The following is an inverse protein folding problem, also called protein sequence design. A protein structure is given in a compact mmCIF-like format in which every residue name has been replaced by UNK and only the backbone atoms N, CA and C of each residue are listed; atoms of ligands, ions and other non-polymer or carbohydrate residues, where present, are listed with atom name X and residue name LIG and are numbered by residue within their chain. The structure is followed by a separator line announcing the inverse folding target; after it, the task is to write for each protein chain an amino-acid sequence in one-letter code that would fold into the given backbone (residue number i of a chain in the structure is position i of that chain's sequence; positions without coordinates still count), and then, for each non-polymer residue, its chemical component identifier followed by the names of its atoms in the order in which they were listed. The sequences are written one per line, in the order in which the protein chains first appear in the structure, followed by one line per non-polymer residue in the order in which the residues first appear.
data_IF_112148287178
#
_entry.id   IF_112148287178
#
_cell.length_a   1.000
_cell.length_b   1.000
_cell.length_c   1.000
_cell.angle_alpha   90.00
_cell.angle_beta   90.00
_cell.angle_gamma   90.00
#
_symmetry.space_group_name_H-M   'P 1'
#
loop_
_entity.id
_entity.type
_entity.pdbx_description
1 polymer ?
#
# COMPACT_ATOMS: atom_id res chain seq x y z
N UNK A 1 -4.98 9.15 13.03
CA UNK A 1 -3.26 10.18 12.99
C UNK A 1 -3.73 11.51 13.81
N UNK A 2 -4.59 11.88 14.47
CA UNK A 2 -4.46 13.21 15.59
C UNK A 2 -4.10 12.38 16.64
N UNK A 3 -4.32 11.32 17.47
CA UNK A 3 -3.65 10.76 18.29
C UNK A 3 -2.23 10.27 18.16
N UNK A 4 -1.99 9.56 17.02
CA UNK A 4 -0.58 9.66 17.02
C UNK A 4 0.52 11.21 16.94
N UNK A 5 -0.02 12.26 16.16
CA UNK A 5 0.74 12.98 16.57
C UNK A 5 0.55 13.55 17.86
N UNK A 6 -0.62 13.78 18.62
CA UNK A 6 -0.43 13.52 19.81
C UNK A 6 0.71 13.17 20.91
N UNK A 7 0.76 12.04 20.90
CA UNK A 7 1.91 10.84 20.96
C UNK A 7 3.31 11.33 20.78
N UNK A 8 3.84 12.47 19.54
CA UNK A 8 5.14 12.93 19.26
C UNK A 8 5.54 12.04 17.81
N UNK A 9 4.55 11.43 17.18
CA UNK A 9 4.85 11.12 15.96
C UNK A 9 4.77 11.80 14.79
N UNK A 10 5.63 11.85 14.10
CA UNK A 10 5.43 12.76 12.25
C UNK A 10 4.52 12.11 11.49
N UNK A 11 3.55 12.61 11.12
CA UNK A 11 2.03 11.40 10.56
C UNK A 11 1.77 12.77 9.42
N UNK A 12 1.95 11.61 8.31
CA UNK A 12 1.82 11.78 6.95
C UNK A 12 0.72 11.23 6.12
N UNK A 13 -0.58 11.95 5.49
CA UNK A 13 -1.53 11.37 5.08
C UNK A 13 -1.64 11.30 3.56
N UNK A 14 -1.78 9.98 2.89
CA UNK A 14 -1.79 10.31 1.40
C UNK A 14 -3.21 9.71 1.26
N UNK A 15 -4.14 10.46 0.32
CA UNK A 15 -5.15 9.79 0.16
C UNK A 15 -4.64 9.51 -1.76
N UNK A 16 -5.38 8.47 -1.91
CA UNK A 16 -5.10 7.50 -3.11
C UNK A 16 -5.55 7.92 -4.24
N UNK A 17 -6.90 8.18 -4.03
CA UNK A 17 -7.58 9.53 -4.98
C UNK A 17 -7.07 10.71 -5.54
N UNK A 18 -6.46 11.56 -4.40
CA UNK A 18 -5.69 12.12 -5.30
C UNK A 18 -4.18 11.75 -5.69
N UNK A 19 -4.04 10.79 -6.04
CA UNK A 19 -2.64 10.12 -6.71
C UNK A 19 -3.34 9.66 -7.98
N UNK A 20 -2.25 10.20 -9.25
CA UNK A 20 -1.95 9.74 -10.44
C UNK A 20 -1.23 8.39 -10.25
N UNK A 21 -1.55 7.26 -10.38
CA UNK A 21 -1.02 6.22 -10.63
C UNK A 21 -1.23 5.00 -11.22
N UNK A 22 -0.50 4.74 -12.38
CA UNK A 22 -1.32 4.16 -13.55
C UNK A 22 -0.93 2.22 -13.05
N UNK A 23 -1.89 1.18 -13.22
CA UNK A 23 -1.67 0.12 -12.85
C UNK A 23 0.01 -0.63 -13.58
N UNK A 24 0.10 -1.33 -12.32
CA UNK A 24 1.51 -2.20 -13.12
C UNK A 24 0.97 -3.28 -14.64
N UNK A 25 1.94 -2.86 -15.51
CA UNK A 25 2.14 -2.88 -17.25
C UNK A 25 2.28 -4.86 -17.03
N UNK A 26 3.24 -5.35 -16.04
CA UNK A 26 3.75 -6.55 -15.68
C UNK A 26 4.85 -6.55 -16.58
N UNK A 27 5.82 -5.43 -17.46
CA UNK A 27 6.76 -4.72 -18.26
C UNK A 27 8.34 -5.67 -17.74
N UNK A 28 7.99 -6.07 -16.15
CA UNK A 28 9.09 -7.08 -15.65
C UNK A 28 10.76 -6.37 -15.83
N UNK A 29 10.17 -5.01 -16.55
CA UNK A 29 11.98 -3.90 -16.12
C UNK A 29 12.44 -3.86 -14.54
N UNK A 30 11.45 -3.93 -13.82
CA UNK A 30 12.51 -3.63 -11.87
C UNK A 30 12.49 -4.96 -11.48
N UNK A 31 11.78 -5.83 -11.77
CA UNK A 31 11.96 -7.36 -11.53
C UNK A 31 12.99 -8.31 -12.40
N UNK A 32 13.07 -8.06 -13.33
CA UNK A 32 14.66 -8.88 -14.27
C UNK A 32 15.66 -8.17 -14.10
N UNK A 33 15.82 -6.75 -14.63
CA UNK A 33 16.77 -6.00 -15.06
C UNK A 33 16.97 -5.06 -13.69
N UNK A 34 16.44 -5.49 -12.58
CA UNK A 34 16.85 -4.30 -11.52
C UNK A 34 16.81 -2.42 -11.58
N UNK A 35 16.18 -2.22 -12.60
CA UNK A 35 15.67 -0.86 -13.04
C UNK A 35 14.82 0.12 -12.57
N UNK A 36 14.75 0.95 -12.30
CA UNK A 36 12.96 1.72 -11.53
C UNK A 36 12.15 1.57 -12.91
N UNK A 37 10.88 1.21 -12.19
CA UNK A 37 10.17 1.54 -13.07
C UNK A 37 9.64 2.77 -14.00
N UNK A 38 9.48 2.49 -15.48
CA UNK A 38 9.51 2.93 -16.09
C UNK A 38 8.60 4.52 -16.04
N UNK A 39 7.20 3.94 -16.01
CA UNK A 39 6.46 4.96 -15.40
C UNK A 39 6.93 6.08 -14.81
N UNK A 40 5.85 7.16 -15.34
CA UNK A 40 6.18 8.13 -14.27
C UNK A 40 5.26 8.87 -14.44
N UNK A 41 4.66 8.23 -12.90
CA UNK A 41 3.37 9.01 -12.12
C UNK A 41 4.09 9.46 -10.33
N UNK A 42 2.89 9.39 -9.68
CA UNK A 42 3.09 9.58 -8.69
C UNK A 42 3.62 8.33 -7.56
N UNK A 43 3.27 6.88 -8.01
CA UNK A 43 3.83 5.97 -7.62
C UNK A 43 4.87 6.17 -7.06
N UNK A 44 5.92 6.19 -7.65
CA UNK A 44 7.31 6.66 -7.27
C UNK A 44 7.37 7.44 -5.60
N UNK A 45 6.94 8.45 -5.55
CA UNK A 45 6.68 9.08 -4.44
C UNK A 45 6.30 8.75 -3.77
N UNK A 46 5.09 7.76 -3.61
CA UNK A 46 4.33 7.02 -2.60
C UNK A 46 5.12 6.13 -2.22
N UNK A 47 5.77 4.94 -3.02
CA UNK A 47 6.87 4.36 -2.12
C UNK A 47 7.72 4.67 -1.59
N UNK A 48 8.77 5.61 -1.86
CA UNK A 48 9.54 6.58 -1.10
C UNK A 48 8.88 6.87 0.09
N UNK A 49 7.89 7.17 0.44
CA UNK A 49 7.45 7.61 1.65
C UNK A 49 7.13 6.64 2.13
N UNK A 50 6.79 5.56 2.06
CA UNK A 50 6.15 4.20 1.97
C UNK A 50 8.13 3.15 3.12
N UNK A 51 9.05 3.76 2.02
CA UNK A 51 10.36 3.12 2.18
C UNK A 51 10.78 4.37 3.75
N UNK A 52 10.63 4.98 3.66
CA UNK A 52 10.68 6.27 5.00
C UNK A 52 10.55 6.56 6.11
N UNK A 53 8.73 6.00 6.11
CA UNK A 53 8.29 5.78 7.46
C UNK A 53 8.60 4.01 8.35
N UNK A 54 8.65 4.36 9.83
CA UNK A 54 8.71 3.00 10.41
C UNK A 54 7.49 2.45 10.51
N UNK A 55 6.59 3.28 10.29
CA UNK A 55 4.66 2.66 11.04
C UNK A 55 4.29 2.81 8.94
N UNK A 56 3.23 2.03 8.87
CA UNK A 56 2.46 2.35 7.53
C UNK A 56 0.96 1.69 8.22
N UNK A 57 -0.19 2.27 7.75
CA UNK A 57 -1.49 2.25 8.22
C UNK A 57 -2.16 2.13 6.63
N UNK A 58 -2.51 1.11 6.40
CA UNK A 58 -3.11 1.04 5.22
C UNK A 58 -4.68 1.20 5.26
N UNK A 59 -5.43 1.88 4.86
CA UNK A 59 -6.60 2.23 4.72
C UNK A 59 -7.61 1.72 3.65
N UNK A 60 -8.66 0.81 3.19
CA UNK A 60 -9.04 0.60 2.22
C UNK A 60 -10.68 0.13 2.83
N UNK A 61 -12.00 0.49 1.66
CA UNK A 61 -12.87 0.15 1.94
C UNK A 61 -13.01 -1.15 1.61
N UNK A 62 -13.84 -2.27 1.68
CA UNK A 62 -14.23 -3.37 0.61
C UNK A 62 -14.82 -3.48 -0.23
N UNK A 63 -14.22 -3.58 -1.51
CA UNK A 63 -15.12 -3.83 -2.96
C UNK A 63 -15.51 -4.48 -3.37
N UNK A 64 -16.10 -5.59 -3.75
CA UNK A 64 -16.28 -6.72 -4.30
C UNK A 64 -15.51 -7.89 -3.40
N UNK A 65 -15.36 -8.03 -2.36
CA UNK A 65 -14.59 -8.93 -1.53
C UNK A 65 -13.41 -8.55 -1.27
N UNK A 66 -12.80 -7.90 -1.88
CA UNK A 66 -11.44 -7.38 -1.60
C UNK A 66 -10.82 -5.88 -1.44
N UNK A 67 -9.54 -5.25 -1.19
CA UNK A 67 -9.26 -3.95 -0.94
C UNK A 67 -10.23 -3.38 -2.73
N UNK A 68 -9.76 -1.87 -2.60
CA UNK A 68 -10.40 -0.94 -3.70
C UNK A 68 -9.26 -1.26 -4.64
N UNK A 69 -9.69 -1.15 -6.03
CA UNK A 69 -8.65 -1.04 -7.04
C UNK A 69 -7.47 0.08 -6.96
N UNK A 70 -7.64 1.47 -6.30
CA UNK A 70 -6.45 2.58 -5.94
C UNK A 70 -5.57 1.56 -5.17
N UNK A 71 -6.17 0.70 -3.67
CA UNK A 71 -4.97 0.05 -3.09
C UNK A 71 -4.09 -0.77 -3.95
N UNK A 72 -4.86 -1.70 -4.40
CA UNK A 72 -4.25 -3.02 -5.05
C UNK A 72 -3.38 -1.89 -6.22
N UNK A 73 -3.88 -1.07 -6.93
CA UNK A 73 -3.18 -1.04 -7.74
C UNK A 73 -1.45 -0.26 -7.08
N UNK A 74 -1.63 0.77 -6.27
CA UNK A 74 -0.31 1.00 -5.23
C UNK A 74 0.51 -0.38 -4.90
N UNK A 75 -0.18 -1.12 -4.71
CA UNK A 75 0.29 -2.83 -3.78
C UNK A 75 1.28 -2.99 -5.22
N UNK A 76 0.68 -3.35 -6.29
CA UNK A 76 1.36 -4.00 -7.23
C UNK A 76 2.75 -2.90 -7.77
N UNK A 77 2.28 -2.01 -8.34
CA UNK A 77 3.54 -0.94 -8.10
C UNK A 77 4.50 -0.81 -7.03
N UNK A 78 4.15 -1.61 -5.88
CA UNK A 78 5.61 -1.38 -4.77
C UNK A 78 6.64 -2.59 -5.36
N UNK A 79 6.05 -3.60 -6.10
CA UNK A 79 6.64 -4.24 -6.72
C UNK A 79 8.35 -3.68 -7.28
N UNK A 80 8.64 -2.84 -7.79
CA UNK A 80 9.86 -2.01 -7.91
C UNK A 80 11.14 -2.23 -7.07
N UNK A 81 10.53 -2.18 -5.79
CA UNK A 81 11.48 -1.27 -4.59
C UNK A 81 10.58 -2.30 -3.34
N UNK A 82 10.04 -3.46 -3.41
CA UNK A 82 9.66 -3.97 -2.08
C UNK A 82 10.39 -4.44 -1.27
N UNK A 83 11.33 -5.06 -1.74
CA UNK A 83 12.95 -5.28 -0.78
C UNK A 83 13.48 -3.88 -0.30
N UNK A 84 12.87 -2.89 -0.60
CA UNK A 84 13.70 -1.59 0.38
C UNK A 84 12.30 -1.32 1.66
N UNK A 85 11.16 -2.44 1.62
CA UNK A 85 9.76 -1.60 2.66
C UNK A 85 10.00 -2.77 3.43
N UNK A 86 10.88 -2.72 4.24
CA UNK A 86 11.16 -3.65 5.15
C UNK A 86 11.35 -3.36 6.69
N UNK A 87 11.21 -4.07 7.74
CA UNK A 87 11.26 -3.30 8.97
C UNK A 87 10.25 -2.77 9.55
N UNK A 88 9.32 -2.53 8.95
CA UNK A 88 8.20 -1.78 9.22
C UNK A 88 7.09 -2.20 9.63
N UNK A 89 6.35 -1.55 10.84
CA UNK A 89 5.25 -2.12 11.64
C UNK A 89 3.81 -2.00 10.25
N UNK A 90 2.83 -2.64 9.76
CA UNK A 90 1.84 -2.65 9.07
C UNK A 90 0.82 -2.42 10.21
N UNK A 91 -0.29 -1.32 9.85
CA UNK A 91 -1.85 -1.99 10.29
C UNK A 91 -2.53 -1.79 9.51
N UNK A 92 -3.83 -2.19 9.39
CA UNK A 92 -5.18 -1.73 8.43
C UNK A 92 -6.12 -1.85 8.90
N UNK A 93 -7.18 -0.51 8.00
CA UNK A 93 -8.09 -0.10 8.55
C UNK A 93 -9.15 -0.74 7.52
N UNK A 94 -9.73 -1.24 7.61
CA UNK A 94 -10.80 -2.28 6.81
C UNK A 94 -11.85 -1.37 7.00
N UNK A 95 -12.90 -0.91 5.75
CA UNK A 95 -14.51 -0.28 6.17
C UNK A 95 -15.25 -1.49 5.21
N UNK A 96 -16.27 -2.19 5.23
CA UNK A 96 -17.34 -2.92 4.72
C UNK A 96 -18.54 -2.86 4.98
N UNK A 97 -19.48 -2.81 4.20
CA UNK A 97 -20.90 -3.14 4.44
C UNK A 97 -21.15 -4.72 4.99
N UNK A 98 -20.23 -5.54 5.34
CA UNK A 98 -20.34 -6.62 6.37
C UNK A 98 -19.98 -6.95 7.55
N UNK A 99 -20.73 -7.73 8.49
CA UNK A 99 -20.29 -8.12 9.94
C UNK A 99 -19.91 -8.91 10.32
N UNK A 100 -19.38 -9.91 9.08
CA UNK A 100 -18.30 -11.59 9.33
C UNK A 100 -17.67 -10.60 9.19
N UNK A 101 -16.47 -10.79 10.04
CA UNK A 101 -15.06 -11.00 9.85
C UNK A 101 -14.17 -11.81 9.13
N UNK A 102 -14.85 -12.89 9.21
CA UNK A 102 -14.21 -14.00 7.99
C UNK A 102 -14.49 -13.70 6.94
N UNK A 103 -15.19 -13.18 6.62
CA UNK A 103 -15.12 -12.57 4.83
C UNK A 103 -14.36 -11.25 4.56
N UNK A 104 -13.59 -10.15 5.70
CA UNK A 104 -13.05 -9.41 5.63
C UNK A 104 -11.78 -10.00 5.52
N UNK A 105 -11.41 -11.12 6.20
CA UNK A 105 -9.86 -11.84 6.62
C UNK A 105 -9.46 -11.93 5.15
N UNK A 106 -9.84 -12.13 4.00
CA UNK A 106 -9.29 -11.96 2.46
C UNK A 106 -8.77 -10.36 2.07
N UNK A 107 -9.61 -9.84 2.43
CA UNK A 107 -8.63 -8.60 2.18
C UNK A 107 -7.35 -8.10 3.27
N UNK A 108 -7.01 -8.77 4.41
CA UNK A 108 -6.02 -8.71 5.47
C UNK A 108 -5.13 -9.42 4.82
N UNK A 109 -5.42 -10.81 4.29
CA UNK A 109 -4.65 -11.85 3.77
C UNK A 109 -3.61 -11.49 2.32
N UNK A 110 -4.10 -10.57 1.58
CA UNK A 110 -3.72 -9.98 0.58
C UNK A 110 -2.76 -9.14 0.71
N UNK A 111 -2.96 -8.42 1.99
CA UNK A 111 -2.55 -6.95 2.56
C UNK A 111 -1.07 -7.68 3.05
N UNK A 112 -1.01 -8.32 4.09
CA UNK A 112 0.13 -9.07 4.95
C UNK A 112 1.10 -9.99 3.73
N UNK A 113 0.81 -10.54 3.12
CA UNK A 113 1.39 -11.14 1.92
C UNK A 113 2.14 -10.27 1.67
N UNK A 114 2.29 -8.85 1.19
CA UNK A 114 2.92 -7.96 0.18
C UNK A 114 3.96 -7.62 1.94
N UNK A 115 3.61 -7.71 2.97
CA UNK A 115 4.45 -7.39 4.22
C UNK A 115 5.64 -7.92 4.60
N UNK A 116 5.78 -9.71 3.67
CA UNK A 116 6.68 -10.81 4.82
C UNK A 116 6.94 -11.37 3.37
N UNK A 117 7.10 -10.97 2.14
CA UNK A 117 8.40 -11.25 1.16
C UNK A 117 9.47 -10.02 0.96
#
# INVERSE_FOLDING_TARGET
MRGAAEAGHQVEKIFLKDKHINYCTGCSVCSMYGKPCPQKDDAAEVVEKMIAADVIVMATPVYFYTMSAQMKTLIDRCCARYLEIKDKEFYFIIAAAEESVPMMERTIDVSVASSTA
#
